data_IF_594701400377
#
_entry.id   IF_594701400377
#
_cell.length_a   1.000
_cell.length_b   1.000
_cell.length_c   1.000
_cell.angle_alpha   90.00
_cell.angle_beta   90.00
_cell.angle_gamma   90.00
#
_symmetry.space_group_name_H-M   'P 1'
#
loop_
_entity.id
_entity.type
_entity.pdbx_description
1 polymer ?
#
# COMPACT_ATOMS: atom_id res chain seq x y z
N UNK A 1 -7.70 45.43 48.15
CA UNK A 1 -7.95 45.02 46.94
C UNK A 1 -6.78 43.79 46.56
N UNK A 2 -6.93 42.88 46.05
CA UNK A 2 -6.28 41.59 46.08
C UNK A 2 -5.72 41.32 44.62
N UNK A 3 -4.71 41.23 44.42
CA UNK A 3 -4.27 41.56 42.42
C UNK A 3 -4.57 40.27 41.90
N UNK A 4 -5.20 40.68 40.75
CA UNK A 4 -6.10 39.71 40.08
C UNK A 4 -5.58 38.43 39.40
N UNK A 5 -4.08 38.06 40.01
CA UNK A 5 -3.20 37.36 39.63
C UNK A 5 -3.60 36.25 40.58
N UNK A 6 -3.76 36.64 41.70
CA UNK A 6 -4.03 35.74 42.67
C UNK A 6 -5.29 35.33 42.78
N UNK A 7 -6.43 35.85 42.31
CA UNK A 7 -7.85 35.36 42.06
C UNK A 7 -7.70 34.34 41.33
N UNK A 8 -7.48 34.78 39.70
CA UNK A 8 -7.12 33.38 38.60
C UNK A 8 -6.60 32.04 39.44
N UNK A 9 -5.39 32.46 40.43
CA UNK A 9 -4.41 30.89 40.90
C UNK A 9 -5.61 30.58 41.84
N UNK A 10 -6.48 31.10 42.90
CA UNK A 10 -7.73 30.81 43.97
C UNK A 10 -8.79 29.71 42.57
N UNK A 11 -9.21 30.24 41.36
CA UNK A 11 -9.87 29.77 40.81
C UNK A 11 -9.16 28.34 40.19
N UNK A 12 -8.15 28.75 39.58
CA UNK A 12 -7.21 27.46 38.87
C UNK A 12 -7.14 26.05 40.25
N UNK A 13 -7.41 26.29 41.66
CA UNK A 13 -6.74 25.72 42.37
C UNK A 13 -8.39 24.89 42.57
N UNK A 14 -9.52 25.20 43.05
CA UNK A 14 -10.60 25.19 43.06
C UNK A 14 -11.00 23.94 41.61
N UNK A 15 -10.85 24.76 40.46
CA UNK A 15 -11.23 23.49 39.37
C UNK A 15 -10.53 22.40 39.31
N UNK A 16 -8.99 22.70 39.74
CA UNK A 16 -8.21 21.67 39.64
C UNK A 16 -8.70 20.26 40.56
N UNK A 17 -9.12 20.91 42.05
CA UNK A 17 -9.52 20.16 43.04
C UNK A 17 -11.00 19.41 42.54
N UNK A 18 -11.60 19.51 41.88
CA UNK A 18 -12.44 19.19 40.92
C UNK A 18 -12.48 18.23 40.02
N UNK A 19 -11.38 18.06 39.19
CA UNK A 19 -10.95 17.34 38.31
C UNK A 19 -10.74 17.73 37.19
N UNK A 20 -10.70 18.72 36.82
CA UNK A 20 -10.58 19.34 35.49
C UNK A 20 -9.07 19.29 34.58
N UNK A 21 -8.92 19.23 33.72
CA UNK A 21 -7.86 18.92 33.42
C UNK A 21 -6.75 20.30 33.15
N UNK A 22 -5.67 20.91 32.63
CA UNK A 22 -5.14 21.74 32.13
C UNK A 22 -5.98 22.34 31.52
N UNK A 23 -5.60 21.98 30.26
CA UNK A 23 -6.63 22.70 28.61
C UNK A 23 -8.05 23.49 29.43
N UNK A 24 -8.95 22.41 30.27
CA UNK A 24 -10.41 23.06 30.41
C UNK A 24 -9.86 24.10 31.16
N UNK A 25 -8.72 24.63 32.29
CA UNK A 25 -8.93 25.32 33.32
C UNK A 25 -8.13 26.88 32.23
N UNK A 26 -7.38 26.02 31.55
CA UNK A 26 -6.41 27.34 30.27
C UNK A 26 -7.63 28.07 29.59
N UNK A 27 -8.53 27.84 29.31
CA UNK A 27 -10.04 27.91 28.08
C UNK A 27 -10.44 29.18 29.19
N UNK A 28 -11.19 28.52 30.46
CA UNK A 28 -11.62 29.37 31.23
C UNK A 28 -11.18 30.73 31.97
N UNK A 29 -9.78 30.60 32.37
CA UNK A 29 -9.23 31.69 33.01
C UNK A 29 -8.47 32.52 32.06
N UNK A 30 -8.02 31.82 31.18
CA UNK A 30 -7.12 32.70 29.81
C UNK A 30 -5.62 32.78 30.55
N UNK A 31 -5.05 32.47 31.28
CA UNK A 31 -3.98 31.88 31.38
C UNK A 31 -2.91 31.12 30.89
N UNK A 32 -1.45 31.26 30.71
CA UNK A 32 -0.89 30.18 30.20
C UNK A 32 -0.67 29.30 30.84
N UNK A 33 -0.20 28.05 30.24
CA UNK A 33 0.40 27.15 30.15
C UNK A 33 1.09 26.91 31.26
N UNK A 34 2.50 27.66 31.73
CA UNK A 34 3.78 28.16 32.03
C UNK A 34 3.08 28.48 33.43
N UNK A 35 1.95 29.59 33.96
CA UNK A 35 1.59 29.57 34.95
C UNK A 35 0.47 28.54 35.96
N UNK A 36 -0.18 27.97 34.91
CA UNK A 36 -1.16 26.37 35.65
C UNK A 36 -0.14 25.62 35.84
N UNK A 37 1.41 24.91 35.20
CA UNK A 37 2.26 24.20 35.78
C UNK A 37 2.72 24.72 37.25
N UNK A 38 3.18 26.02 36.70
CA UNK A 38 3.56 26.34 38.45
C UNK A 38 2.80 26.74 39.31
N UNK A 39 1.27 26.96 39.59
CA UNK A 39 0.52 26.43 40.17
C UNK A 39 -0.19 25.59 40.59
N UNK A 40 -0.23 24.75 40.27
CA UNK A 40 -1.37 23.41 39.72
C UNK A 40 -0.10 22.26 39.89
N UNK A 41 0.91 22.33 40.58
CA UNK A 41 2.55 21.25 40.56
C UNK A 41 2.00 20.64 41.60
N UNK A 42 1.41 21.20 42.62
CA UNK A 42 1.01 20.62 44.31
C UNK A 42 -0.35 19.54 44.43
N UNK A 43 -0.81 19.92 43.11
CA UNK A 43 -2.56 18.83 42.85
C UNK A 43 -2.55 18.27 41.60
N UNK A 44 -1.33 16.53 41.96
CA UNK A 44 -2.46 15.67 41.33
C UNK A 44 -3.21 15.61 40.62
N UNK A 45 -3.96 14.98 39.36
CA UNK A 45 -5.25 14.28 40.02
C UNK A 45 -5.21 12.90 40.12
N UNK A 46 -6.21 12.21 40.73
CA UNK A 46 -6.28 10.90 40.96
C UNK A 46 -6.67 9.99 39.87
N UNK A 47 -5.58 8.81 40.01
CA UNK A 47 -6.00 8.13 38.75
C UNK A 47 -7.41 7.39 38.46
N UNK A 48 -8.48 7.49 38.83
CA UNK A 48 -10.33 7.33 38.87
C UNK A 48 -10.69 9.42 37.70
N UNK A 49 -9.86 10.23 38.13
CA UNK A 49 -10.33 11.81 38.14
C UNK A 49 -9.12 11.67 36.15
N UNK A 50 -7.83 11.05 36.23
CA UNK A 50 -7.96 10.71 35.27
C UNK A 50 -8.42 9.57 34.50
N UNK A 51 -8.85 8.79 34.23
CA UNK A 51 -9.62 8.13 33.80
C UNK A 51 -10.95 8.31 33.69
N UNK A 52 -11.94 9.62 34.71
CA UNK A 52 -12.73 9.97 33.78
C UNK A 52 -12.85 11.09 32.81
N UNK A 53 -11.50 11.99 32.51
CA UNK A 53 -11.44 12.66 31.17
C UNK A 53 -10.74 11.65 30.45
N UNK A 54 -10.30 10.46 30.43
CA UNK A 54 -9.84 9.56 29.58
C UNK A 54 -11.60 8.74 29.02
N UNK A 55 -12.50 8.95 29.87
CA UNK A 55 -13.38 8.31 29.27
C UNK A 55 -14.06 8.22 27.62
N UNK A 56 -14.04 9.87 27.17
CA UNK A 56 -13.99 10.30 26.18
C UNK A 56 -13.03 9.92 24.64
N UNK A 57 -11.81 9.37 25.35
CA UNK A 57 -10.49 9.63 24.71
C UNK A 57 -10.57 8.09 22.90
N UNK A 58 -11.56 7.35 23.24
CA UNK A 58 -11.59 6.65 22.23
C UNK A 58 -12.82 7.33 21.32
N UNK A 59 -13.59 7.83 21.45
CA UNK A 59 -14.67 8.94 20.89
C UNK A 59 -13.34 10.08 19.92
N UNK A 60 -12.22 10.30 20.11
CA UNK A 60 -11.63 12.12 20.03
C UNK A 60 -10.50 10.88 18.91
N UNK A 61 -10.20 9.54 19.02
CA UNK A 61 -8.81 9.05 18.31
C UNK A 61 -9.70 8.46 17.73
N UNK A 62 -11.16 7.84 17.60
CA UNK A 62 -12.09 7.80 16.51
C UNK A 62 -11.81 8.65 15.53
N UNK A 63 -12.72 9.63 15.98
CA UNK A 63 -12.79 11.34 15.21
C UNK A 63 -11.23 11.56 14.49
N UNK A 64 -9.91 11.82 15.21
CA UNK A 64 -8.74 11.63 14.65
C UNK A 64 -8.55 10.56 13.15
N UNK A 65 -9.02 9.43 13.58
CA UNK A 65 -8.61 8.52 12.75
C UNK A 65 -9.83 8.80 11.81
N UNK A 66 -10.54 9.05 11.71
CA UNK A 66 -11.91 9.73 10.34
C UNK A 66 -11.43 10.61 9.84
N UNK A 67 -11.39 11.87 10.27
CA UNK A 67 -10.62 13.28 10.22
C UNK A 67 -9.49 13.16 9.17
N UNK A 68 -8.33 12.45 9.58
CA UNK A 68 -7.13 11.72 9.00
C UNK A 68 -7.52 10.87 7.74
N UNK A 69 -8.10 9.91 7.92
CA UNK A 69 -8.91 9.22 6.80
C UNK A 69 -9.27 10.03 5.40
N UNK A 70 -10.21 10.74 6.00
CA UNK A 70 -10.34 11.79 5.07
C UNK A 70 -9.57 12.49 4.32
N UNK A 71 -8.96 13.16 5.33
CA UNK A 71 -7.82 14.77 4.67
C UNK A 71 -7.07 13.25 3.60
N UNK A 72 -6.63 12.09 3.95
CA UNK A 72 -5.36 11.95 3.24
C UNK A 72 -6.31 11.09 2.09
N UNK A 73 -7.27 9.94 1.85
CA UNK A 73 -8.17 10.03 0.92
C UNK A 73 -8.48 11.15 0.00
N UNK A 74 -8.97 12.56 0.43
CA UNK A 74 -8.87 13.86 -0.46
C UNK A 74 -7.80 13.89 -1.17
N UNK A 75 -6.83 13.56 0.01
CA UNK A 75 -5.39 14.29 -0.75
C UNK A 75 -4.72 13.53 -1.67
N UNK A 76 -4.49 12.10 -1.80
CA UNK A 76 -4.79 10.94 -2.91
C UNK A 76 -5.03 11.34 -3.88
N UNK A 77 -6.72 11.30 -3.81
CA UNK A 77 -7.36 11.60 -4.94
C UNK A 77 -7.25 12.29 -5.80
N UNK A 78 -7.02 13.92 -5.11
CA UNK A 78 -6.40 14.94 -5.84
C UNK A 78 -5.56 14.79 -6.46
N UNK A 79 -3.94 13.96 -5.83
CA UNK A 79 -3.16 13.78 -7.06
C UNK A 79 -3.33 12.45 -7.83
N UNK A 80 -4.62 11.30 -7.70
CA UNK A 80 -4.51 10.26 -8.42
C UNK A 80 -5.14 11.11 -9.92
N UNK A 81 -6.10 11.74 -9.58
CA UNK A 81 -6.53 12.43 -10.84
C UNK A 81 -5.93 13.44 -11.77
N UNK A 82 -5.05 14.11 -11.21
CA UNK A 82 -3.84 14.80 -11.63
C UNK A 82 -2.95 13.68 -12.30
N UNK A 83 -2.20 13.10 -12.02
CA UNK A 83 -1.71 11.95 -12.63
C UNK A 83 -2.26 11.75 -13.81
N UNK A 84 -3.83 10.58 -13.76
CA UNK A 84 -4.47 9.98 -14.45
C UNK A 84 -4.43 11.05 -15.59
N UNK A 85 -4.76 12.17 -15.63
CA UNK A 85 -5.12 13.36 -16.59
C UNK A 85 -3.31 13.30 -17.61
N UNK A 86 -2.32 13.18 -16.50
CA UNK A 86 -1.14 13.32 -17.44
C UNK A 86 -0.38 12.57 -18.35
N UNK A 87 -1.15 11.05 -17.35
CA UNK A 87 -0.34 9.77 -17.86
C UNK A 87 -1.41 9.46 -18.72
N UNK A 88 -2.47 9.12 -18.78
CA UNK A 88 -3.80 8.35 -20.09
C UNK A 88 -4.25 9.76 -20.86
N UNK A 89 -4.99 8.68 -21.89
CA UNK A 89 -4.39 7.37 -22.43
C UNK A 89 -2.96 7.35 -22.77
N UNK A 90 -2.38 5.86 -22.38
CA UNK A 90 -0.67 5.56 -23.03
C UNK A 90 -0.88 5.65 -24.52
N UNK A 91 -0.14 5.71 -25.30
CA UNK A 91 0.27 5.24 -27.14
C UNK A 91 0.91 3.57 -26.92
N UNK A 92 0.75 3.35 -28.18
CA UNK A 92 1.18 1.91 -28.44
C UNK A 92 3.23 1.83 -27.83
N UNK A 93 3.51 3.04 -28.10
CA UNK A 93 5.01 3.12 -27.87
C UNK A 93 5.00 3.08 -26.37
N UNK A 94 4.36 4.04 -25.68
CA UNK A 94 4.63 3.74 -24.08
C UNK A 94 4.21 2.12 -23.12
N UNK A 95 2.97 2.00 -23.65
CA UNK A 95 2.82 0.51 -22.97
C UNK A 95 4.21 -0.29 -23.92
N UNK A 96 4.72 -0.34 -24.74
CA UNK A 96 5.72 -1.20 -25.05
C UNK A 96 6.83 -0.98 -24.28
N UNK A 97 7.09 0.43 -24.00
CA UNK A 97 8.44 0.67 -23.32
C UNK A 97 8.00 0.36 -21.77
N UNK A 98 7.03 0.18 -21.47
CA UNK A 98 6.24 0.24 -19.87
C UNK A 98 6.09 -1.39 -19.65
N UNK A 99 6.29 -2.00 -20.86
CA UNK A 99 5.27 -3.16 -20.35
C UNK A 99 7.26 -4.04 -20.32
N UNK A 100 7.99 -3.32 -21.20
CA UNK A 100 9.66 -4.03 -20.78
C UNK A 100 10.28 -3.34 -19.70
N UNK A 101 9.73 -2.46 -18.72
CA UNK A 101 10.62 -2.18 -18.15
C UNK A 101 10.00 -2.88 -17.07
N UNK A 102 8.60 -3.33 -17.14
CA UNK A 102 8.05 -4.33 -16.30
C UNK A 102 8.84 -5.43 -16.32
N UNK A 103 8.56 -6.34 -17.08
CA UNK A 103 9.52 -6.83 -17.45
C UNK A 103 10.98 -7.16 -17.05
N UNK A 104 11.90 -6.35 -17.12
CA UNK A 104 13.27 -6.33 -16.33
C UNK A 104 13.30 -5.98 -15.16
N UNK A 105 12.46 -5.29 -14.31
CA UNK A 105 12.31 -5.56 -13.15
C UNK A 105 11.76 -6.97 -12.44
N UNK A 106 10.43 -7.25 -13.03
CA UNK A 106 9.54 -8.49 -12.89
C UNK A 106 9.68 -9.61 -13.27
N UNK A 107 10.39 -9.50 -14.66
CA UNK A 107 10.63 -11.27 -16.01
C UNK A 107 11.86 -12.05 -15.35
N UNK A 108 11.48 -13.04 -15.80
CA UNK A 108 12.19 -14.24 -15.34
C UNK A 108 13.60 -13.90 -16.93
N UNK A 109 14.73 -14.44 -16.40
CA UNK A 109 15.68 -13.39 -16.76
C UNK A 109 16.56 -15.03 -17.50
N UNK A 110 16.68 -15.93 -16.29
CA UNK A 110 17.34 -17.06 -16.67
C UNK A 110 16.60 -18.51 -17.83
N UNK A 111 15.36 -17.99 -18.35
CA UNK A 111 14.58 -19.09 -18.70
C UNK A 111 14.90 -18.55 -20.31
N UNK A 112 15.86 -19.18 -21.18
CA UNK A 112 16.54 -18.81 -22.87
C UNK A 112 15.10 -19.25 -23.67
N UNK A 113 13.84 -20.09 -23.10
CA UNK A 113 12.66 -20.32 -24.36
C UNK A 113 11.36 -19.94 -23.68
N UNK A 114 11.47 -19.02 -22.80
CA UNK A 114 10.47 -19.20 -22.22
C UNK A 114 10.27 -17.38 -21.54
N UNK A 115 9.27 -16.53 -21.82
CA UNK A 115 9.21 -15.52 -21.41
C UNK A 115 7.65 -15.33 -20.30
N UNK A 116 8.39 -15.34 -19.26
CA UNK A 116 7.74 -15.27 -17.52
C UNK A 116 7.38 -14.16 -16.74
N UNK A 117 6.25 -14.09 -16.48
CA UNK A 117 6.38 -13.19 -14.96
C UNK A 117 5.66 -13.75 -13.92
N UNK A 118 5.81 -13.56 -12.32
CA UNK A 118 5.57 -14.30 -11.45
C UNK A 118 5.17 -13.17 -10.45
N UNK A 119 4.53 -12.68 -10.34
CA UNK A 119 4.06 -11.63 -8.63
C UNK A 119 2.35 -12.14 -7.88
N UNK A 120 2.31 -11.79 -7.07
CA UNK A 120 1.35 -11.56 -6.37
C UNK A 120 -0.23 -10.43 -6.42
N UNK A 121 0.70 -9.40 -7.04
CA UNK A 121 -0.52 -8.05 -7.15
C UNK A 121 -1.01 -8.60 -8.44
N UNK A 122 -2.58 -8.03 -8.35
CA UNK A 122 -3.13 -8.97 -9.36
C UNK A 122 -2.82 -7.86 -10.65
N UNK A 123 -3.00 -6.71 -10.33
CA UNK A 123 -3.40 -5.29 -11.24
C UNK A 123 -1.73 -5.49 -12.03
N UNK A 124 -0.37 -6.05 -11.63
CA UNK A 124 0.95 -6.47 -12.36
C UNK A 124 0.65 -7.27 -13.50
N UNK A 125 0.07 -8.66 -12.69
CA UNK A 125 -0.03 -9.88 -13.42
C UNK A 125 -1.22 -9.46 -14.82
N UNK A 126 -2.21 -8.59 -13.95
CA UNK A 126 -2.95 -8.21 -15.14
C UNK A 126 -2.90 -7.00 -16.90
N UNK A 127 -1.61 -6.10 -16.24
CA UNK A 127 -1.01 -5.33 -17.20
C UNK A 127 -0.19 -6.24 -17.89
N UNK A 128 0.53 -7.06 -17.48
CA UNK A 128 1.59 -8.05 -18.10
C UNK A 128 0.68 -8.82 -18.95
N UNK A 129 -0.68 -9.75 -18.84
CA UNK A 129 -1.64 -10.33 -19.79
C UNK A 129 -1.96 -9.43 -20.74
N UNK A 130 -2.18 -7.87 -20.59
CA UNK A 130 -2.53 -7.00 -21.59
C UNK A 130 -1.40 -7.04 -22.23
N UNK A 131 -0.21 -6.50 -21.60
CA UNK A 131 0.65 -6.63 -22.83
C UNK A 131 1.45 -7.25 -23.87
N UNK A 132 1.09 -8.40 -23.46
CA UNK A 132 1.21 -9.33 -24.13
C UNK A 132 0.12 -9.90 -25.32
N UNK A 133 -0.79 -9.83 -24.64
CA UNK A 133 -2.01 -9.81 -25.81
C UNK A 133 -2.27 -8.63 -27.00
N UNK A 134 -2.21 -7.33 -26.31
CA UNK A 134 -2.16 -6.50 -27.13
C UNK A 134 -1.39 -5.40 -27.75
N UNK A 135 0.11 -5.50 -27.26
CA UNK A 135 1.31 -4.94 -27.70
C UNK A 135 2.08 -6.16 -28.39
N UNK A 136 2.21 -7.12 -28.02
CA UNK A 136 3.19 -8.17 -28.29
C UNK A 136 2.38 -9.36 -29.57
N UNK A 137 1.52 -8.99 -29.52
CA UNK A 137 -0.31 -9.61 -30.36
C UNK A 137 0.55 -11.46 -29.96
N UNK A 138 0.62 -11.63 -28.67
CA UNK A 138 1.07 -12.96 -28.37
C UNK A 138 -0.80 -13.61 -27.97
N UNK A 139 -0.98 -14.50 -28.98
CA UNK A 139 -2.41 -15.13 -29.06
C UNK A 139 -2.58 -16.22 -27.35
N UNK A 140 -3.94 -15.79 -27.26
CA UNK A 140 -4.22 -16.21 -25.80
C UNK A 140 -4.07 -17.86 -25.33
N UNK A 141 -4.54 -18.29 -26.54
CA UNK A 141 -4.29 -19.70 -26.10
C UNK A 141 -3.03 -20.54 -26.08
N UNK A 142 -1.81 -19.46 -26.10
CA UNK A 142 -0.10 -19.95 -26.25
C UNK A 142 0.22 -19.06 -24.14
N UNK A 143 -0.75 -19.06 -23.91
CA UNK A 143 -0.75 -18.37 -22.42
C UNK A 143 -0.98 -19.95 -21.77
N UNK A 144 0.06 -19.83 -20.49
CA UNK A 144 -0.29 -20.39 -19.36
C UNK A 144 -0.36 -20.26 -18.61
N UNK A 145 -0.40 -20.88 -17.49
CA UNK A 145 -0.58 -20.05 -15.85
C UNK A 145 -0.21 -20.95 -14.76
N UNK A 146 0.99 -20.93 -14.01
CA UNK A 146 1.51 -21.86 -12.86
C UNK A 146 1.58 -20.57 -11.79
N UNK A 147 0.64 -21.12 -10.72
CA UNK A 147 0.16 -21.29 -9.68
C UNK A 147 1.41 -21.70 -8.67
N UNK A 148 2.13 -20.60 -7.62
CA UNK A 148 3.02 -20.97 -6.56
C UNK A 148 2.43 -20.68 -5.19
N UNK A 149 1.94 -21.69 -4.62
CA UNK A 149 1.24 -22.09 -3.61
C UNK A 149 1.97 -22.81 -2.38
N UNK A 150 1.31 -22.44 -1.17
CA UNK A 150 1.69 -22.79 -0.29
C UNK A 150 0.70 -23.88 0.39
N UNK A 151 1.71 -25.06 1.14
CA UNK A 151 0.88 -26.75 1.55
C UNK A 151 -0.43 -26.27 1.84
N UNK A 152 -0.63 -25.23 2.97
CA UNK A 152 -2.45 -25.18 3.49
C UNK A 152 -3.05 -24.28 2.68
N UNK A 153 -2.66 -24.16 1.14
CA UNK A 153 -3.92 -23.24 0.69
C UNK A 153 -4.55 -24.77 -0.54
N UNK A 154 -5.85 -24.37 -0.76
CA UNK A 154 -6.97 -24.96 -1.80
C UNK A 154 -6.54 -24.33 -2.93
N UNK A 155 -5.83 -25.59 -3.69
CA UNK A 155 -5.05 -25.53 -4.88
C UNK A 155 -6.58 -25.05 -5.77
N UNK A 156 -7.88 -25.58 -5.49
CA UNK A 156 -9.17 -25.09 -6.66
C UNK A 156 -9.39 -23.70 -6.13
N UNK A 157 -9.65 -23.11 -5.43
CA UNK A 157 -10.04 -22.25 -5.04
C UNK A 157 -9.24 -20.80 -5.40
N UNK A 158 -7.79 -21.51 -5.36
CA UNK A 158 -6.42 -20.55 -6.01
C UNK A 158 -6.88 -19.52 -7.55
N UNK A 159 -6.64 -21.27 -7.98
CA UNK A 159 -7.04 -21.53 -9.47
C UNK A 159 -8.21 -21.11 -9.88
N UNK A 160 -9.63 -21.25 -9.45
CA UNK A 160 -11.14 -20.04 -9.63
C UNK A 160 -11.16 -18.80 -9.29
N UNK A 161 -9.89 -18.34 -8.34
CA UNK A 161 -9.51 -17.09 -8.15
C UNK A 161 -8.69 -16.34 -9.14
N UNK A 162 -8.09 -17.04 -9.63
CA UNK A 162 -6.90 -16.36 -10.56
C UNK A 162 -7.99 -16.43 -12.19
N UNK A 163 -8.48 -17.02 -12.34
CA UNK A 163 -9.22 -17.47 -13.62
C UNK A 163 -9.98 -16.31 -14.06
N UNK A 164 -10.84 -16.13 -12.54
CA UNK A 164 -11.61 -15.31 -12.26
C UNK A 164 -11.05 -13.65 -12.60
N UNK A 165 -10.24 -13.28 -11.97
CA UNK A 165 -8.99 -12.23 -12.15
C UNK A 165 -8.66 -11.71 -13.75
N UNK A 166 -7.70 -12.34 -13.70
CA UNK A 166 -7.22 -12.89 -15.32
C UNK A 166 -7.74 -13.11 -16.39
N UNK A 167 -9.26 -13.56 -16.54
CA UNK A 167 -10.25 -13.73 -17.74
C UNK A 167 -9.61 -14.96 -18.09
N UNK A 168 -9.16 -15.77 -17.49
CA UNK A 168 -8.53 -17.19 -18.91
C UNK A 168 -8.65 -18.25 -18.16
N UNK A 169 -9.60 -19.35 -18.67
CA UNK A 169 -9.85 -20.60 -18.27
C UNK A 169 -9.24 -21.65 -17.80
N UNK A 170 -9.65 -22.00 -16.54
CA UNK A 170 -8.70 -22.84 -15.93
C UNK A 170 -7.97 -23.98 -16.63
N UNK A 171 -8.55 -24.21 -17.69
CA UNK A 171 -7.40 -25.14 -18.52
C UNK A 171 -6.12 -24.66 -18.76
N UNK A 172 -6.01 -23.36 -18.96
CA UNK A 172 -4.67 -22.67 -18.95
C UNK A 172 -3.36 -22.87 -17.70
N UNK A 173 -4.50 -23.22 -17.09
CA UNK A 173 -3.59 -23.74 -16.00
C UNK A 173 -3.35 -24.77 -15.26
N UNK A 174 -1.77 -24.92 -15.68
CA UNK A 174 -0.91 -25.79 -15.09
C UNK A 174 -0.53 -26.39 -13.77
N UNK A 175 -0.10 -27.33 -13.67
CA UNK A 175 0.02 -28.37 -12.09
C UNK A 175 0.83 -27.02 -11.25
N UNK A 176 0.19 -26.79 -10.18
CA UNK A 176 0.84 -25.54 -9.36
C UNK A 176 2.00 -26.09 -8.73
N UNK A 177 3.10 -25.07 -8.25
CA UNK A 177 4.06 -25.44 -7.61
C UNK A 177 3.63 -25.03 -5.85
N UNK A 178 3.71 -26.76 -5.43
CA UNK A 178 3.19 -26.39 -3.86
C UNK A 178 4.82 -26.07 -3.42
N UNK A 179 4.65 -24.89 -2.21
CA UNK A 179 5.77 -24.71 -1.44
C UNK A 179 6.04 -25.53 -0.21
N UNK A 180 6.91 -26.37 0.18
CA UNK A 180 6.70 -27.24 1.58
C UNK A 180 6.20 -26.26 2.96
N UNK A 181 6.33 -24.93 2.79
CA UNK A 181 6.42 -23.80 3.92
C UNK A 181 4.53 -23.67 3.98
N UNK A 182 4.04 -23.04 5.10
CA UNK A 182 2.96 -22.69 4.80
C UNK A 182 2.65 -21.40 4.91
N UNK A 183 1.21 -20.53 4.72
CA UNK A 183 0.84 -18.96 4.17
C UNK A 183 0.85 -18.58 5.93
N UNK A 184 0.37 -19.36 6.87
CA UNK A 184 0.57 -18.88 8.18
C UNK A 184 1.75 -18.96 8.79
N UNK A 185 3.03 -19.60 8.50
CA UNK A 185 4.23 -19.16 8.94
C UNK A 185 4.90 -17.84 8.56
N UNK A 186 4.31 -17.21 7.46
CA UNK A 186 4.90 -16.19 6.87
C UNK A 186 4.84 -14.37 7.54
N UNK A 187 5.84 -14.20 8.07
CA UNK A 187 5.61 -12.63 8.38
C UNK A 187 5.22 -11.75 7.65
N UNK A 188 5.36 -11.77 6.24
CA UNK A 188 4.42 -10.67 5.20
C UNK A 188 3.48 -11.90 4.85
N UNK A 189 2.38 -11.94 4.69
CA UNK A 189 1.35 -11.85 3.33
C UNK A 189 0.88 -10.84 2.94
N UNK A 190 1.18 -11.63 1.33
CA UNK A 190 0.83 -10.71 0.16
C UNK A 190 -0.50 -10.74 0.34
N UNK A 191 -1.46 -10.59 -1.20
CA UNK A 191 -2.71 -10.48 -1.58
C UNK A 191 -3.74 -12.34 -0.69
N UNK A 192 -2.96 -13.29 -0.36
CA UNK A 192 -3.30 -13.89 0.53
C UNK A 192 -3.78 -15.26 -0.87
N UNK A 193 -3.55 -15.35 -2.20
CA UNK A 193 -3.57 -15.75 -3.24
C UNK A 193 -2.32 -16.38 -3.99
N UNK A 194 -1.29 -16.71 -2.89
CA UNK A 194 -0.13 -17.51 -3.90
C UNK A 194 0.35 -16.28 -4.79
N UNK A 195 1.66 -17.01 -5.72
CA UNK A 195 2.13 -16.37 -6.52
C UNK A 195 1.79 -16.57 -7.92
N UNK A 196 1.05 -15.60 -8.61
CA UNK A 196 0.51 -16.17 -9.90
C UNK A 196 1.76 -15.75 -10.86
N UNK A 197 2.48 -17.02 -11.89
CA UNK A 197 3.36 -17.35 -12.74
C UNK A 197 3.03 -16.96 -14.26
N UNK A 198 2.81 -16.21 -15.18
CA UNK A 198 2.01 -16.07 -16.46
C UNK A 198 3.09 -16.71 -17.13
N UNK A 199 2.84 -17.59 -18.20
CA UNK A 199 3.90 -18.28 -18.93
C UNK A 199 3.58 -18.04 -20.31
N UNK A 200 5.04 -17.55 -21.19
CA UNK A 200 4.86 -17.99 -22.90
C UNK A 200 6.04 -18.53 -23.33
N UNK A 201 5.52 -20.04 -23.78
CA UNK A 201 6.67 -20.18 -24.44
C UNK A 201 7.18 -20.09 -25.89
N UNK A 202 8.16 -20.52 -26.27
CA UNK A 202 9.01 -19.31 -27.45
C UNK A 202 10.16 -18.25 -27.23
N UNK A 203 11.12 -19.12 -28.12
CA UNK A 203 12.13 -18.45 -28.09
C UNK A 203 12.47 -16.67 -28.76
N UNK A 204 11.55 -16.65 -29.79
CA UNK A 204 11.66 -15.68 -30.57
C UNK A 204 11.40 -14.37 -29.95
N UNK A 205 9.82 -14.67 -28.99
CA UNK A 205 9.31 -13.51 -28.02
C UNK A 205 10.27 -13.09 -26.80
N UNK A 206 11.11 -14.16 -26.18
CA UNK A 206 11.96 -13.51 -25.21
C UNK A 206 12.96 -13.16 -25.83
N UNK A 207 13.61 -13.60 -26.71
CA UNK A 207 14.74 -12.78 -27.23
C UNK A 207 14.40 -11.15 -28.03
N UNK A 208 13.20 -11.10 -28.43
CA UNK A 208 12.52 -9.59 -28.82
C UNK A 208 12.15 -8.88 -27.39
N UNK A 209 12.07 -9.47 -26.58
CA UNK A 209 12.02 -8.43 -25.47
C UNK A 209 13.41 -8.26 -24.95
N UNK A 210 14.24 -9.12 -24.89
CA UNK A 210 15.42 -9.06 -23.81
C UNK A 210 16.20 -7.93 -24.46
N UNK A 211 16.51 -7.98 -26.21
CA UNK A 211 17.55 -7.43 -27.04
C UNK A 211 16.18 -5.84 -27.17
N UNK A 212 14.94 -5.79 -26.58
CA UNK A 212 14.33 -4.60 -26.72
C UNK A 212 15.10 -3.62 -25.23
N UNK A 213 15.21 -4.49 -24.43
CA UNK A 213 15.61 -4.01 -23.08
C UNK A 213 17.14 -3.34 -23.86
N UNK A 214 17.92 -4.29 -23.81
CA UNK A 214 19.07 -3.83 -24.39
C UNK A 214 19.51 -2.57 -24.78
N UNK A 215 18.41 -2.80 -25.85
CA UNK A 215 18.68 -1.37 -27.21
C UNK A 215 18.43 -0.05 -26.23
N UNK A 216 17.62 0.03 -25.16
CA UNK A 216 17.49 0.96 -24.07
C UNK A 216 18.21 1.36 -23.07
N UNK A 217 18.99 0.41 -22.76
CA UNK A 217 19.99 0.40 -21.58
C UNK A 217 20.99 1.05 -21.94
N UNK A 218 21.31 0.04 -23.07
CA UNK A 218 22.93 0.61 -23.87
C UNK A 218 22.64 1.95 -24.42
N UNK A 219 21.75 2.77 -24.80
CA UNK A 219 21.14 4.31 -25.47
C UNK A 219 21.76 4.51 -24.05
N UNK A 220 20.88 4.63 -23.19
CA UNK A 220 21.21 5.57 -21.80
C UNK A 220 22.58 5.24 -20.63
N UNK A 221 23.11 4.14 -21.08
CA UNK A 221 24.22 4.40 -20.34
C UNK A 221 25.84 4.87 -20.89
N UNK A 222 25.12 4.74 -22.25
CA UNK A 222 26.16 5.21 -23.47
C UNK A 222 26.20 7.19 -23.23
N UNK A 223 24.94 7.52 -22.92
CA UNK A 223 24.71 9.21 -22.45
C UNK A 223 25.44 9.32 -21.33
N UNK A 224 25.61 8.44 -20.53
CA UNK A 224 26.22 8.78 -18.79
C UNK A 224 27.49 8.69 -18.98
N UNK A 225 28.34 8.00 -19.91
CA UNK A 225 29.57 8.46 -20.66
C UNK A 225 30.06 9.58 -21.55
N UNK A 226 29.10 10.30 -22.07
CA UNK A 226 29.59 11.82 -21.89
C UNK A 226 29.02 13.08 -21.01
#
# INVERSE_FOLDING_TARGET
>A
MVAPLTEKRLQALELRKQGFSYSYIKEQLQVSKSSLSLWLRGYPLSREQINKLRANSEKRIERFRETWRIKTTTRRKAVYDHQKKLLLPLTKRELLIAGLFLYWGEGAKTTPFATSLSNTNPKVVKFFLYWLIKILKVPKDKITIRLHLYKDMDQKMEIAFWSKELRIPEGKFIKPYIKETTLRGLTYKGIGHGTCNLIVNGRDLIEKILMSIEVVSDEYVRRLRT
#
